data_IF_097595366376
#
_entry.id   IF_097595366376
#
_cell.length_a   1.000
_cell.length_b   1.000
_cell.length_c   1.000
_cell.angle_alpha   90.00
_cell.angle_beta   90.00
_cell.angle_gamma   90.00
#
_symmetry.space_group_name_H-M   'P 1'
#
loop_
_entity.id
_entity.type
_entity.pdbx_description
1 polymer ?
#
# COMPACT_ATOMS: atom_id res chain seq x y z
N UNK A 1 -28.77 15.80 -7.68
CA UNK A 1 -27.25 15.80 -7.95
C UNK A 1 -26.28 17.23 -7.71
N UNK A 2 -25.77 17.02 -6.72
CA UNK A 2 -24.94 18.48 -6.32
C UNK A 2 -23.68 18.62 -7.47
N UNK A 3 -23.92 19.80 -8.53
CA UNK A 3 -22.97 19.71 -9.55
C UNK A 3 -21.65 20.28 -8.97
N UNK A 4 -20.68 18.85 -9.23
CA UNK A 4 -19.32 19.25 -8.69
C UNK A 4 -18.57 19.80 -9.31
N UNK A 5 -18.23 21.23 -8.93
CA UNK A 5 -17.33 21.71 -9.77
C UNK A 5 -15.96 21.62 -9.63
N UNK A 6 -14.91 21.47 -11.12
CA UNK A 6 -13.46 20.94 -11.12
C UNK A 6 -12.54 22.55 -11.33
N UNK A 7 -11.74 23.05 -10.65
CA UNK A 7 -10.95 23.96 -10.33
C UNK A 7 -10.19 23.89 -11.85
N UNK A 8 -9.31 22.10 -12.24
CA UNK A 8 -8.45 22.88 -12.92
C UNK A 8 -8.97 21.28 -13.19
N UNK A 9 -8.47 21.05 -14.52
CA UNK A 9 -8.28 19.65 -15.59
C UNK A 9 -7.59 19.79 -16.65
N UNK A 10 -6.69 18.67 -16.28
CA UNK A 10 -5.23 18.18 -17.13
C UNK A 10 -5.86 17.05 -18.12
N UNK A 11 -5.75 16.82 -19.47
CA UNK A 11 -5.86 15.60 -19.72
C UNK A 11 -3.99 14.83 -19.24
N UNK A 12 -4.44 13.44 -18.44
CA UNK A 12 -3.60 12.83 -18.27
C UNK A 12 -2.99 12.13 -19.68
N UNK A 13 -3.65 11.08 -19.99
CA UNK A 13 -2.87 10.14 -21.00
C UNK A 13 -3.94 9.45 -21.55
N UNK A 14 -3.60 8.14 -22.22
CA UNK A 14 -4.42 7.08 -22.82
C UNK A 14 -3.12 5.60 -22.31
N UNK A 15 -4.20 4.95 -21.57
CA UNK A 15 -4.00 3.50 -21.05
C UNK A 15 -4.74 2.59 -22.20
N UNK A 16 -3.87 1.71 -22.73
CA UNK A 16 -3.70 1.06 -24.13
C UNK A 16 -5.01 -0.34 -23.13
N UNK A 17 -5.68 -0.85 -23.75
CA UNK A 17 -6.73 -2.13 -23.10
C UNK A 17 -6.57 -2.97 -24.21
N UNK A 18 -7.04 -4.15 -23.91
CA UNK A 18 -7.44 -5.81 -25.35
C UNK A 18 -8.66 -5.14 -25.80
N UNK A 19 -9.43 -4.72 -25.53
CA UNK A 19 -11.03 -4.52 -25.70
C UNK A 19 -10.94 -3.21 -26.24
N UNK A 20 -10.99 -2.70 -25.12
CA UNK A 20 -11.00 -0.68 -25.31
C UNK A 20 -9.86 -0.34 -24.50
N UNK A 21 -9.58 1.37 -25.04
CA UNK A 21 -8.63 1.63 -24.26
C UNK A 21 -9.46 2.88 -23.24
N UNK A 22 -8.47 3.31 -22.61
CA UNK A 22 -8.99 3.82 -21.32
C UNK A 22 -8.12 5.51 -21.93
N UNK A 23 -9.07 6.74 -21.47
CA UNK A 23 -8.65 7.66 -21.46
C UNK A 23 -9.01 8.41 -20.17
N UNK A 24 -7.11 9.11 -19.31
CA UNK A 24 -7.28 9.62 -18.04
C UNK A 24 -7.71 11.06 -18.23
N UNK A 25 -8.44 11.78 -17.46
CA UNK A 25 -8.07 13.25 -16.90
C UNK A 25 -7.87 13.31 -15.56
N UNK A 26 -6.59 13.94 -15.07
CA UNK A 26 -6.86 14.38 -13.74
C UNK A 26 -7.43 15.63 -13.53
N UNK A 27 -7.98 15.86 -12.51
CA UNK A 27 -8.45 16.89 -11.66
C UNK A 27 -8.90 17.28 -10.41
N UNK A 28 -9.13 18.95 -10.12
CA UNK A 28 -8.62 19.29 -8.53
C UNK A 28 -10.29 19.80 -8.42
N UNK A 29 -10.32 19.25 -7.41
CA UNK A 29 -12.13 19.93 -6.87
C UNK A 29 -11.96 21.34 -6.62
N UNK A 30 -13.00 22.09 -6.52
CA UNK A 30 -13.22 23.70 -5.92
C UNK A 30 -13.54 23.27 -4.37
N UNK A 31 -12.33 24.09 -3.77
CA UNK A 31 -12.14 24.31 -2.20
C UNK A 31 -13.88 23.96 -1.71
N UNK A 32 -14.04 22.88 -0.92
CA UNK A 32 -15.46 22.71 -0.49
C UNK A 32 -16.44 21.69 -1.08
N UNK A 33 -16.10 21.40 -2.59
CA UNK A 33 -16.64 20.62 -2.83
C UNK A 33 -16.33 19.35 -3.09
N UNK A 34 -15.52 18.90 -2.51
CA UNK A 34 -14.66 17.53 -2.43
C UNK A 34 -15.71 16.67 -1.56
N UNK A 35 -16.29 15.62 -2.55
CA UNK A 35 -17.23 14.57 -2.01
C UNK A 35 -16.86 13.81 -1.23
N UNK A 36 -17.26 13.78 -0.25
CA UNK A 36 -17.45 12.94 0.89
C UNK A 36 -16.95 11.56 0.78
N UNK A 37 -15.65 11.43 1.24
CA UNK A 37 -15.23 9.76 0.95
C UNK A 37 -16.45 9.05 1.38
N UNK A 38 -16.36 8.04 0.45
CA UNK A 38 -17.41 7.07 0.93
C UNK A 38 -16.26 5.89 1.13
N UNK A 39 -16.45 6.11 2.39
CA UNK A 39 -15.04 5.10 3.49
C UNK A 39 -15.48 3.73 2.61
N UNK A 40 -14.57 3.65 1.71
CA UNK A 40 -14.06 1.90 1.21
C UNK A 40 -13.69 1.22 2.20
N UNK A 41 -14.93 0.73 3.33
CA UNK A 41 -14.66 0.25 4.09
C UNK A 41 -12.93 -1.04 4.27
N UNK A 42 -12.39 -1.20 4.68
CA UNK A 42 -11.17 -2.04 4.64
C UNK A 42 -11.61 -3.45 4.42
N UNK A 43 -11.59 -3.96 3.50
CA UNK A 43 -12.04 -5.48 2.94
C UNK A 43 -11.04 -6.32 3.81
N UNK A 44 -11.59 -5.94 5.11
CA UNK A 44 -11.02 -7.20 6.08
C UNK A 44 -11.71 -8.33 5.67
N UNK A 45 -10.96 -9.27 5.62
CA UNK A 45 -11.30 -10.57 5.16
C UNK A 45 -11.86 -11.23 6.90
N UNK A 46 -13.15 -10.70 6.54
CA UNK A 46 -14.33 -11.35 8.06
C UNK A 46 -13.94 -13.09 8.02
N UNK A 47 -12.79 -12.88 9.04
CA UNK A 47 -12.16 -14.73 9.55
C UNK A 47 -13.46 -14.23 10.34
N UNK A 48 -14.76 -15.18 10.48
CA UNK A 48 -15.76 -15.59 11.09
C UNK A 48 -15.21 -15.37 12.74
N UNK A 49 -15.94 -14.20 13.38
CA UNK A 49 -15.99 -13.85 14.64
C UNK A 49 -15.73 -15.42 15.42
N UNK A 50 -14.81 -15.36 15.68
CA UNK A 50 -15.10 -16.30 17.06
C UNK A 50 -15.63 -15.45 18.10
N UNK A 51 -16.69 -16.51 19.16
CA UNK A 51 -17.11 -16.01 19.98
C UNK A 51 -15.95 -15.36 20.76
N UNK A 52 -16.07 -14.36 21.32
CA UNK A 52 -16.01 -13.23 22.64
C UNK A 52 -15.85 -13.72 23.92
N UNK A 53 -15.33 -14.08 24.77
CA UNK A 53 -15.47 -14.29 26.59
C UNK A 53 -16.52 -13.95 27.01
N UNK A 54 -17.29 -12.96 26.81
CA UNK A 54 -18.52 -12.16 27.49
C UNK A 54 -19.95 -12.73 27.48
N UNK A 55 -19.62 -13.86 26.43
CA UNK A 55 -21.35 -14.61 25.83
C UNK A 55 -21.20 -15.80 26.49
N UNK A 56 -20.10 -16.16 27.32
CA UNK A 56 -19.84 -17.55 28.09
C UNK A 56 -20.22 -17.32 29.62
N UNK A 57 -20.31 -16.58 30.27
CA UNK A 57 -20.69 -16.07 31.84
C UNK A 57 -22.24 -16.22 32.09
N UNK A 58 -22.75 -16.29 31.25
CA UNK A 58 -24.20 -16.45 31.77
C UNK A 58 -24.93 -17.64 32.03
N UNK A 59 -24.37 -18.94 31.85
CA UNK A 59 -24.83 -20.27 32.44
C UNK A 59 -24.27 -20.84 32.96
N UNK A 60 -24.16 -20.83 34.88
CA UNK A 60 -24.46 -22.03 35.82
C UNK A 60 -23.27 -22.83 35.85
N UNK A 61 -22.34 -22.34 37.06
CA UNK A 61 -21.84 -23.53 38.11
C UNK A 61 -21.96 -24.61 37.81
N UNK A 62 -21.50 -25.24 36.86
CA UNK A 62 -20.99 -27.00 37.64
C UNK A 62 -19.47 -27.12 36.76
N UNK A 63 -18.90 -26.95 38.09
CA UNK A 63 -17.08 -27.38 37.70
C UNK A 63 -17.66 -29.14 37.43
N UNK A 64 -17.46 -29.49 36.31
CA UNK A 64 -17.31 -30.85 35.74
C UNK A 64 -16.19 -30.56 34.86
N UNK A 65 -15.25 -30.92 34.80
CA UNK A 65 -13.82 -31.53 33.77
C UNK A 65 -14.26 -30.86 32.61
N UNK A 66 -13.78 -29.53 32.78
CA UNK A 66 -13.44 -28.68 31.54
C UNK A 66 -12.27 -29.09 30.23
N UNK A 67 -12.32 -30.17 29.97
CA UNK A 67 -11.19 -30.34 28.82
C UNK A 67 -10.20 -29.13 29.27
N UNK A 68 -8.45 -29.47 28.91
CA UNK A 68 -8.11 -27.73 28.32
C UNK A 68 -8.08 -27.18 27.25
N UNK A 69 -8.99 -26.14 27.57
CA UNK A 69 -9.54 -25.28 26.52
C UNK A 69 -8.36 -25.32 25.71
N UNK A 70 -8.61 -25.27 24.28
CA UNK A 70 -7.56 -25.27 23.15
C UNK A 70 -6.85 -24.29 22.86
N UNK A 71 -5.27 -23.80 22.40
CA UNK A 71 -4.94 -22.83 22.87
C UNK A 71 -5.17 -22.27 21.70
N UNK A 72 -5.90 -20.66 22.52
CA UNK A 72 -6.10 -19.85 21.25
C UNK A 72 -5.29 -18.74 20.45
N UNK A 73 -5.06 -19.24 19.55
CA UNK A 73 -3.85 -18.55 18.33
C UNK A 73 -4.24 -17.33 18.67
N UNK A 74 -3.19 -16.57 19.14
CA UNK A 74 -2.54 -14.88 19.39
C UNK A 74 -1.86 -14.39 18.41
N UNK A 75 -2.16 -14.94 17.21
CA UNK A 75 -1.58 -14.59 16.19
C UNK A 75 -2.03 -12.78 15.57
N UNK A 76 -1.96 -12.22 15.27
CA UNK A 76 -2.12 -10.90 14.97
C UNK A 76 -1.36 -10.19 13.80
N UNK A 77 -1.89 -10.53 12.34
CA UNK A 77 -1.16 -9.87 11.58
C UNK A 77 -0.68 -8.78 11.41
N UNK A 78 0.33 -8.24 11.15
CA UNK A 78 1.19 -6.40 11.00
C UNK A 78 0.05 -5.55 10.73
N UNK A 79 0.44 -4.42 11.29
CA UNK A 79 -0.67 -3.02 10.80
C UNK A 79 -0.42 -2.83 9.38
N UNK A 80 -1.33 -2.95 9.02
CA UNK A 80 -1.72 -2.12 7.16
C UNK A 80 -1.15 -0.92 7.61
N UNK A 81 -1.05 -0.33 6.14
CA UNK A 81 -0.71 1.24 6.07
C UNK A 81 -2.18 2.15 6.17
N UNK A 82 -2.35 3.06 6.78
CA UNK A 82 -3.62 3.68 6.15
C UNK A 82 -3.46 4.51 4.79
N UNK A 83 -4.90 4.97 4.44
CA UNK A 83 -5.06 5.63 3.34
C UNK A 83 -4.61 6.40 3.55
N UNK A 84 -4.00 7.68 2.62
CA UNK A 84 -3.40 8.91 2.29
C UNK A 84 -5.40 9.82 2.20
N UNK A 85 -5.49 9.95 2.76
CA UNK A 85 -6.76 11.19 1.90
C UNK A 85 -6.46 11.72 0.75
N UNK A 86 -8.14 12.37 0.37
CA UNK A 86 -8.15 13.21 -0.90
C UNK A 86 -7.52 14.35 -0.64
N UNK A 87 -6.51 14.97 -1.47
CA UNK A 87 -5.67 16.63 -1.13
C UNK A 87 -4.14 15.95 -0.83
N UNK A 88 -4.17 14.73 -0.41
CA UNK A 88 -2.76 14.26 0.14
C UNK A 88 -1.51 13.28 -0.16
N UNK A 89 -0.40 13.44 -0.65
CA UNK A 89 0.25 12.68 -1.36
C UNK A 89 0.02 12.16 -2.67
N UNK A 90 -0.36 10.56 -3.00
CA UNK A 90 -1.03 9.35 -3.98
C UNK A 90 -2.16 10.60 -4.33
N UNK A 91 -3.25 10.48 -3.41
CA UNK A 91 -4.50 10.71 -3.78
C UNK A 91 -4.91 12.53 -3.73
N UNK A 92 -3.67 13.46 -4.15
CA UNK A 92 -4.00 14.66 -4.01
C UNK A 92 -4.52 15.33 -5.63
N UNK A 93 -4.80 13.95 -6.40
CA UNK A 93 -5.37 14.61 -7.56
C UNK A 93 -6.90 13.44 -7.89
N UNK A 94 -7.68 13.87 -8.05
CA UNK A 94 -8.63 13.14 -8.38
C UNK A 94 -8.58 12.51 -10.18
N UNK A 95 -9.14 11.03 -10.33
CA UNK A 95 -8.61 11.03 -11.92
C UNK A 95 -10.59 10.55 -12.58
N UNK A 96 -10.59 10.46 -13.61
CA UNK A 96 -11.74 10.41 -14.02
C UNK A 96 -11.07 9.48 -15.69
N UNK A 97 -12.10 8.81 -15.74
CA UNK A 97 -11.64 7.62 -17.35
C UNK A 97 -12.65 7.80 -17.93
N UNK A 98 -12.45 7.69 -18.97
CA UNK A 98 -13.61 7.42 -20.18
C UNK A 98 -12.93 6.49 -21.29
N UNK A 99 -13.70 5.59 -22.08
CA UNK A 99 -13.41 4.42 -22.81
C UNK A 99 -13.36 5.34 -24.57
N UNK A 100 -14.08 6.37 -24.27
CA UNK A 100 -13.86 7.27 -25.67
C UNK A 100 -14.07 8.59 -25.62
N UNK A 101 -13.95 9.79 -26.14
CA UNK A 101 -13.94 10.90 -25.72
C UNK A 101 -15.52 11.48 -25.90
N UNK A 102 -16.75 10.57 -26.28
CA UNK A 102 -17.99 11.43 -26.28
C UNK A 102 -18.52 10.13 -25.73
N UNK A 103 -17.90 9.78 -24.52
CA UNK A 103 -18.48 8.51 -23.46
C UNK A 103 -18.50 9.01 -22.10
N UNK A 104 -19.11 8.65 -21.60
CA UNK A 104 -19.27 9.22 -20.21
C UNK A 104 -17.95 8.77 -19.68
N UNK A 105 -18.10 10.05 -18.63
CA UNK A 105 -16.50 9.65 -17.80
C UNK A 105 -17.23 9.40 -15.96
N UNK A 106 -16.15 7.89 -16.00
CA UNK A 106 -16.44 7.72 -14.64
C UNK A 106 -15.12 8.49 -13.70
N UNK A 107 -15.63 8.45 -12.30
CA UNK A 107 -14.48 8.55 -11.70
C UNK A 107 -13.61 7.34 -10.93
N UNK A 108 -12.21 7.74 -10.58
CA UNK A 108 -11.89 6.27 -10.12
C UNK A 108 -11.55 6.73 -8.25
N UNK A 109 -11.70 5.08 -7.71
CA UNK A 109 -11.68 5.74 -6.32
C UNK A 109 -10.27 5.83 -5.74
N UNK A 110 -9.86 6.64 -4.61
CA UNK A 110 -8.85 6.77 -3.89
C UNK A 110 -7.72 5.51 -4.03
N UNK A 111 -6.45 5.80 -3.90
CA UNK A 111 -5.12 4.38 -4.07
C UNK A 111 -5.19 4.19 -2.75
N UNK A 112 -5.24 2.72 -2.36
CA UNK A 112 -4.55 2.25 -1.17
C UNK A 112 -3.15 2.27 -1.17
N UNK A 113 -2.37 1.70 -0.15
CA UNK A 113 -0.63 1.61 0.16
C UNK A 113 -0.42 0.11 -0.63
N UNK A 114 -2.14 -0.66 0.29
CA UNK A 114 -1.76 -2.20 -0.48
C UNK A 114 -2.25 -2.52 -2.12
N UNK A 115 -3.27 -1.38 -2.21
CA UNK A 115 -2.92 -1.86 -4.19
C UNK A 115 -1.58 -1.47 -4.90
N UNK A 116 -0.69 -0.13 -4.49
CA UNK A 116 0.05 0.30 -4.87
C UNK A 116 1.20 -0.67 -4.49
N UNK A 117 1.44 -1.62 -3.86
CA UNK A 117 2.28 -2.71 -3.69
C UNK A 117 1.95 -3.49 -3.83
N UNK A 118 0.92 -4.27 -3.69
CA UNK A 118 0.78 -5.58 -4.73
C UNK A 118 0.63 -5.24 -6.63
N UNK A 119 0.85 -4.04 -6.89
CA UNK A 119 0.34 -3.55 -7.98
C UNK A 119 1.94 -3.65 -8.77
N UNK A 120 3.14 -3.17 -8.15
CA UNK A 120 4.29 -3.26 -8.39
C UNK A 120 4.81 -5.08 -8.84
N UNK A 121 4.35 -5.54 -8.00
CA UNK A 121 4.52 -7.29 -8.30
C UNK A 121 3.69 -8.30 -8.70
N UNK A 122 3.07 -7.43 -9.56
CA UNK A 122 2.08 -7.86 -10.92
C UNK A 122 1.97 -7.07 -12.17
N UNK A 123 1.61 -8.36 -13.06
CA UNK A 123 1.84 -8.04 -14.45
C UNK A 123 0.46 -8.26 -15.26
N UNK A 124 -0.83 -7.54 -15.26
CA UNK A 124 -1.49 -7.55 -16.06
C UNK A 124 -2.04 -6.81 -17.41
N UNK A 125 -2.41 -6.88 -17.94
CA UNK A 125 -3.54 -6.32 -19.16
C UNK A 125 -4.59 -5.82 -19.29
N UNK A 126 -4.47 -4.45 -19.37
CA UNK A 126 -6.22 -3.99 -19.10
C UNK A 126 -7.17 -4.50 -19.87
N UNK A 127 -8.20 -5.06 -19.42
CA UNK A 127 -8.69 -5.29 -20.86
C UNK A 127 -10.39 -4.28 -21.70
N UNK A 128 -10.12 -3.25 -20.57
CA UNK A 128 -10.94 -1.92 -20.79
C UNK A 128 -12.75 -1.97 -20.30
N UNK A 129 -12.35 -2.96 -19.58
CA UNK A 129 -14.02 -2.90 -18.87
C UNK A 129 -13.24 -2.70 -17.02
N UNK A 130 -13.77 -1.39 -16.41
CA UNK A 130 -13.41 -1.21 -14.94
C UNK A 130 -13.94 -2.17 -14.15
N UNK A 131 -15.02 -2.63 -14.11
CA UNK A 131 -15.57 -3.91 -13.17
C UNK A 131 -14.67 -4.63 -13.34
N UNK A 132 -13.65 -5.77 -14.26
CA UNK A 132 -13.37 -6.80 -14.02
C UNK A 132 -12.52 -7.39 -13.18
N UNK A 133 -12.42 -8.13 -12.56
CA UNK A 133 -12.00 -8.64 -11.47
C UNK A 133 -10.47 -9.05 -11.87
N UNK A 134 -9.63 -8.55 -10.97
CA UNK A 134 -7.97 -8.64 -11.20
C UNK A 134 -7.36 -9.66 -10.81
N UNK A 135 -7.40 -10.75 -10.92
CA UNK A 135 -7.17 -12.41 -10.90
C UNK A 135 -5.87 -12.80 -10.94
N UNK A 136 -4.48 -12.49 -9.69
CA UNK A 136 -3.30 -12.33 -9.94
C UNK A 136 -3.14 -13.26 -8.57
N UNK A 137 -1.63 -13.85 -8.58
CA UNK A 137 -1.01 -13.87 -7.13
C UNK A 137 0.33 -12.99 -7.63
N UNK A 138 0.37 -12.14 -6.19
CA UNK A 138 -0.32 -11.87 -5.12
C UNK A 138 -2.09 -11.70 -5.63
N UNK A 139 -2.84 -11.83 -4.66
CA UNK A 139 -4.19 -11.31 -4.80
C UNK A 139 -4.37 -9.91 -4.79
N UNK A 140 -4.97 -9.12 -5.86
CA UNK A 140 -5.08 -7.84 -6.42
C UNK A 140 -6.43 -7.70 -5.49
N UNK A 141 -6.23 -6.47 -4.41
CA UNK A 141 -7.37 -5.81 -3.46
C UNK A 141 -8.32 -4.80 -4.41
N UNK A 142 -9.75 -5.61 -5.02
CA UNK A 142 -10.22 -4.92 -5.68
C UNK A 142 -10.20 -5.08 -7.43
N UNK A 143 -11.10 -4.13 -8.01
CA UNK A 143 -11.13 -4.78 -9.82
C UNK A 143 -10.57 -3.61 -10.26
N UNK A 144 -10.41 -3.94 -11.89
CA UNK A 144 -9.52 -3.08 -13.09
C UNK A 144 -9.54 -1.70 -12.82
N UNK A 145 -10.83 -0.99 -11.97
CA UNK A 145 -10.49 0.37 -11.92
C UNK A 145 -9.71 0.57 -10.66
N UNK A 146 -9.33 -0.23 -9.72
CA UNK A 146 -8.40 -0.12 -8.79
C UNK A 146 -6.93 -0.40 -9.39
N UNK A 147 -6.68 -1.38 -9.87
CA UNK A 147 -5.64 -1.43 -10.62
C UNK A 147 -5.15 -0.60 -11.61
N UNK A 148 -5.98 0.11 -12.57
CA UNK A 148 -6.16 1.18 -13.27
C UNK A 148 -5.48 2.61 -12.24
N UNK A 149 -5.91 2.64 -11.35
CA UNK A 149 -5.74 4.11 -10.12
C UNK A 149 -4.26 3.79 -9.60
N UNK A 150 -4.28 2.55 -9.29
CA UNK A 150 -2.71 2.33 -9.23
C UNK A 150 -1.83 2.33 -10.09
N UNK A 151 -1.60 2.31 -11.12
CA UNK A 151 -0.90 2.36 -12.13
C UNK A 151 -0.73 3.69 -12.41
N UNK A 152 -1.80 4.61 -12.59
CA UNK A 152 -1.67 5.28 -12.62
C UNK A 152 -0.92 6.78 -11.50
N UNK A 153 -1.21 5.82 -10.19
CA UNK A 153 -0.28 6.69 -9.37
C UNK A 153 1.06 6.09 -9.51
N UNK A 154 1.50 5.28 -9.67
CA UNK A 154 2.83 4.75 -10.08
C UNK A 154 3.28 6.03 -11.56
N UNK A 155 3.12 5.45 -12.28
CA UNK A 155 3.78 6.32 -13.23
C UNK A 155 3.23 7.97 -13.28
N UNK A 156 2.27 8.42 -12.72
CA UNK A 156 2.34 9.76 -12.06
C UNK A 156 3.45 10.01 -11.46
N UNK A 157 3.84 9.27 -10.06
CA UNK A 157 5.13 9.55 -9.29
C UNK A 157 6.63 9.13 -10.01
N UNK A 158 6.38 8.70 -11.03
CA UNK A 158 7.55 8.32 -11.89
C UNK A 158 7.94 9.20 -12.87
N UNK A 159 6.80 9.72 -13.71
CA UNK A 159 6.68 10.32 -15.26
C UNK A 159 6.33 11.77 -15.19
N UNK A 160 5.98 12.14 -14.22
CA UNK A 160 5.55 14.15 -13.98
C UNK A 160 6.57 14.71 -14.17
N UNK A 161 7.06 15.17 -15.08
CA UNK A 161 8.36 16.17 -15.16
C UNK A 161 7.82 17.63 -15.89
N UNK A 162 8.83 18.65 -15.22
CA UNK A 162 8.77 20.14 -15.63
C UNK A 162 10.18 20.48 -16.16
N UNK A 163 10.25 21.66 -16.39
CA UNK A 163 11.53 22.01 -16.90
C UNK A 163 11.92 22.81 -15.43
N UNK A 164 13.55 22.85 -15.12
CA UNK A 164 14.38 23.19 -13.91
C UNK A 164 13.74 24.41 -13.29
N UNK A 165 12.98 24.94 -12.47
CA UNK A 165 13.00 26.00 -12.04
C UNK A 165 11.55 26.70 -12.78
N UNK A 166 10.59 25.94 -13.68
CA UNK A 166 9.61 26.14 -13.29
C UNK A 166 8.48 26.15 -12.46
N UNK A 167 8.80 25.18 -11.20
CA UNK A 167 8.01 25.32 -9.97
C UNK A 167 8.94 25.39 -9.03
N UNK A 168 8.48 26.42 -8.26
CA UNK A 168 9.28 26.37 -6.47
C UNK A 168 8.40 25.95 -5.33
N UNK A 169 9.05 25.58 -4.47
CA UNK A 169 8.46 25.51 -3.27
C UNK A 169 7.38 26.36 -2.97
N UNK A 170 6.48 25.70 -2.22
CA UNK A 170 5.44 26.70 -1.45
C UNK A 170 6.44 27.53 -0.29
N UNK A 171 6.12 29.03 -0.29
CA UNK A 171 7.11 29.55 0.87
C UNK A 171 6.27 29.13 2.30
N UNK A 172 5.04 29.45 1.99
CA UNK A 172 4.01 29.42 3.25
C UNK A 172 4.46 27.77 3.89
N UNK A 173 4.29 26.88 3.10
CA UNK A 173 4.73 25.20 3.48
C UNK A 173 6.58 25.48 4.34
N UNK A 174 7.29 25.56 3.38
CA UNK A 174 8.39 26.10 3.45
C UNK A 174 8.69 26.39 5.09
N UNK A 175 8.04 27.74 5.21
CA UNK A 175 7.94 28.40 6.47
C UNK A 175 7.62 27.70 7.79
N UNK A 176 6.44 26.87 7.54
CA UNK A 176 6.13 25.70 9.01
C UNK A 176 6.91 24.40 9.06
N UNK A 177 7.42 24.34 7.87
CA UNK A 177 8.34 22.69 8.20
C UNK A 177 9.55 22.94 8.81
N UNK A 178 10.14 21.99 9.46
CA UNK A 178 11.25 21.70 10.73
C UNK A 178 12.32 21.58 9.43
N UNK A 179 13.35 21.14 10.21
CA UNK A 179 14.78 21.12 9.53
C UNK A 179 14.52 19.38 8.95
N UNK A 180 13.94 18.62 9.18
CA UNK A 180 13.55 17.23 9.11
C UNK A 180 12.59 16.94 7.74
N UNK A 181 11.70 18.11 7.89
CA UNK A 181 10.63 17.32 6.50
C UNK A 181 11.25 18.16 5.22
N UNK A 182 10.94 17.60 4.10
CA UNK A 182 10.80 18.19 2.93
C UNK A 182 9.49 18.55 2.20
N UNK A 183 9.65 19.56 1.50
CA UNK A 183 8.15 20.25 0.64
C UNK A 183 7.28 18.87 0.47
N UNK A 184 5.80 19.08 0.15
CA UNK A 184 5.40 18.62 0.12
C UNK A 184 4.32 19.09 -1.43
N UNK A 185 4.82 20.55 -1.61
CA UNK A 185 3.90 20.93 -2.31
C UNK A 185 5.08 22.18 -3.07
N UNK A 186 4.61 22.31 -4.46
CA UNK A 186 5.48 22.60 -5.22
C UNK A 186 4.28 24.12 -6.02
N UNK A 187 4.30 25.56 -6.56
CA UNK A 187 3.96 26.36 -6.97
C UNK A 187 4.30 26.94 -8.38
N UNK A 188 4.12 27.15 -9.41
CA UNK A 188 4.42 27.91 -10.73
C UNK A 188 5.12 29.17 -10.58
N UNK A 189 6.53 29.08 -10.40
CA UNK A 189 7.49 30.35 -10.14
C UNK A 189 7.18 31.42 -11.64
N UNK A 190 6.44 32.41 -10.60
CA UNK A 190 6.18 33.58 -11.60
C UNK A 190 7.38 34.29 -12.37
N UNK A 191 8.67 34.39 -11.92
CA UNK A 191 10.44 34.86 -12.56
C UNK A 191 10.76 33.28 -12.95
N UNK A 192 10.06 32.48 -13.60
CA UNK A 192 10.55 31.46 -14.46
C UNK A 192 11.41 32.00 -16.11
N UNK A 193 12.37 31.87 -16.18
CA UNK A 193 12.97 32.38 -17.35
C UNK A 193 12.60 30.93 -18.16
N UNK A 194 12.35 30.92 -19.45
CA UNK A 194 12.41 29.71 -20.42
C UNK A 194 13.78 29.11 -20.95
N UNK A 195 14.29 28.18 -20.71
CA UNK A 195 15.18 26.84 -21.08
C UNK A 195 15.57 26.96 -22.49
N UNK A 196 16.36 27.12 -23.15
CA UNK A 196 16.62 26.95 -24.80
C UNK A 196 16.18 25.82 -24.92
N UNK A 197 15.59 25.71 -26.20
CA UNK A 197 15.07 24.09 -26.79
C UNK A 197 16.12 23.06 -26.22
N UNK A 198 17.35 23.52 -27.42
CA UNK A 198 19.22 23.01 -27.40
C UNK A 198 19.09 22.15 -25.97
N UNK A 199 19.14 22.50 -25.04
CA UNK A 199 19.34 22.40 -23.73
C UNK A 199 18.07 21.25 -23.06
N UNK A 200 17.01 21.90 -23.11
CA UNK A 200 16.31 20.51 -23.06
C UNK A 200 16.11 19.47 -23.74
N UNK A 201 16.61 19.65 -24.64
CA UNK A 201 16.67 18.51 -25.72
C UNK A 201 18.15 17.57 -25.50
N UNK A 202 18.96 18.02 -24.44
CA UNK A 202 20.17 17.35 -24.06
C UNK A 202 20.42 16.12 -23.17
N UNK A 203 21.03 15.23 -23.88
CA UNK A 203 21.09 13.59 -23.35
C UNK A 203 21.02 13.39 -22.02
N UNK A 204 21.38 14.73 -21.23
CA UNK A 204 21.98 14.40 -19.80
C UNK A 204 20.51 14.84 -18.75
N UNK A 205 19.37 14.87 -19.56
CA UNK A 205 18.31 15.50 -18.62
C UNK A 205 18.55 16.23 -17.59
N UNK A 206 19.51 16.98 -17.06
CA UNK A 206 19.27 17.63 -16.19
C UNK A 206 18.66 19.06 -15.97
N UNK A 207 18.36 19.30 -17.27
CA UNK A 207 17.18 20.61 -17.29
C UNK A 207 15.78 20.00 -16.92
N UNK A 208 15.39 18.79 -16.89
CA UNK A 208 14.04 18.37 -15.71
C UNK A 208 14.27 17.66 -14.93
N UNK A 209 12.78 18.05 -14.17
CA UNK A 209 12.72 17.71 -12.51
C UNK A 209 11.68 17.06 -11.85
N UNK A 210 11.53 16.03 -11.53
CA UNK A 210 9.87 16.10 -11.16
C UNK A 210 9.04 16.68 -9.98
N UNK A 211 8.28 16.46 -10.51
CA UNK A 211 7.19 17.80 -9.62
C UNK A 211 5.68 17.31 -9.12
N UNK A 212 6.25 15.75 -8.98
CA UNK A 212 5.21 14.57 -8.04
C UNK A 212 5.82 14.28 -7.06
N UNK A 213 5.16 13.91 -6.10
CA UNK A 213 5.93 13.18 -4.59
C UNK A 213 6.13 11.58 -5.68
N UNK A 214 7.33 11.23 -4.92
CA UNK A 214 7.97 9.93 -5.36
C UNK A 214 6.78 8.98 -4.00
N UNK A 215 6.35 7.80 -4.53
CA UNK A 215 5.65 6.68 -3.91
C UNK A 215 6.97 5.81 -3.19
N UNK A 216 6.66 5.55 -1.71
CA UNK A 216 7.58 4.71 -1.04
C UNK A 216 7.56 3.37 -1.19
N UNK A 217 8.49 2.37 -0.84
CA UNK A 217 8.26 1.04 -0.81
C UNK A 217 7.00 0.64 -0.20
N UNK A 218 6.49 1.56 1.01
CA UNK A 218 5.38 0.99 1.53
C UNK A 218 4.37 1.20 1.17
N UNK A 219 4.07 2.26 -0.17
CA UNK A 219 2.96 2.36 -0.69
C UNK A 219 2.41 4.00 -1.07
N UNK A 220 2.55 4.80 -0.42
CA UNK A 220 2.30 5.99 0.37
C UNK A 220 3.62 7.27 -0.27
N UNK A 221 2.92 8.20 -0.13
CA UNK A 221 4.17 9.49 -0.76
C UNK A 221 4.84 9.74 0.83
N UNK A 222 4.44 9.74 2.22
CA UNK A 222 4.67 9.88 3.42
C UNK A 222 5.05 8.50 4.24
N UNK A 223 6.07 8.67 5.33
CA UNK A 223 6.35 7.08 5.75
C UNK A 223 5.66 7.07 7.29
N UNK A 224 5.05 6.14 6.89
CA UNK A 224 3.65 6.07 8.33
C UNK A 224 5.00 4.48 9.16
N UNK A 225 4.71 5.22 10.05
CA UNK A 225 5.52 4.48 11.51
C UNK A 225 4.57 3.40 12.02
N UNK A 226 5.08 2.14 11.65
CA UNK A 226 3.88 1.44 12.32
C UNK A 226 3.90 1.10 14.03
N UNK A 227 5.11 1.16 14.58
CA UNK A 227 5.45 1.08 15.99
C UNK A 227 4.55 2.06 16.52
N UNK A 228 4.02 3.70 16.30
CA UNK A 228 3.16 4.82 16.64
C UNK A 228 1.91 4.27 16.83
N UNK A 229 1.53 3.58 17.12
CA UNK A 229 -0.19 3.42 17.08
C UNK A 229 -0.67 3.97 18.73
N UNK A 230 -1.75 4.70 18.23
CA UNK A 230 -2.03 6.17 19.10
C UNK A 230 -2.31 5.81 20.34
N UNK A 231 -2.13 7.09 20.78
CA UNK A 231 -2.16 7.75 21.92
C UNK A 231 -3.60 7.34 22.54
N UNK A 232 -4.78 6.84 22.30
CA UNK A 232 -6.03 6.55 22.93
C UNK A 232 -6.41 4.96 22.93
N UNK A 233 -5.39 4.48 22.89
CA UNK A 233 -5.60 2.73 23.39
C UNK A 233 -4.67 2.64 24.74
N UNK A 234 -4.78 3.59 25.93
CA UNK A 234 -4.34 3.34 27.16
C UNK A 234 -4.45 1.72 27.73
N UNK A 235 -3.40 0.78 28.48
CA UNK A 235 -4.00 -0.52 28.74
C UNK A 235 -4.14 -1.42 28.13
N UNK A 236 -2.73 -2.24 27.64
CA UNK A 236 -2.61 -3.19 27.63
C UNK A 236 -1.02 -3.62 27.79
N UNK A 237 -0.55 -3.53 29.18
CA UNK A 237 0.73 -3.86 29.48
C UNK A 237 0.69 -5.14 29.33
N UNK A 238 1.54 -5.93 28.00
CA UNK A 238 2.05 -7.15 27.87
C UNK A 238 3.34 -6.28 26.69
N UNK A 239 4.25 -7.46 27.89
CA UNK A 239 5.49 -7.22 26.75
C UNK A 239 6.05 -7.54 25.63
N UNK A 240 5.55 -6.60 24.77
CA UNK A 240 6.07 -6.33 23.27
C UNK A 240 7.94 -6.25 23.30
N UNK A 241 8.37 -7.82 22.68
CA UNK A 241 9.38 -7.71 21.97
C UNK A 241 9.44 -5.95 21.36
N UNK A 242 10.39 -5.47 21.99
CA UNK A 242 10.44 -3.93 20.89
C UNK A 242 11.30 -4.78 19.68
N UNK A 243 10.21 -4.71 18.98
CA UNK A 243 10.73 -4.84 16.94
C UNK A 243 11.56 -3.94 16.87
N UNK A 244 12.77 -4.04 16.50
CA UNK A 244 13.48 -2.77 16.05
C UNK A 244 12.65 -1.84 15.20
N UNK A 245 12.99 -0.61 15.84
CA UNK A 245 12.16 0.77 15.31
C UNK A 245 12.62 0.61 13.50
N UNK A 246 11.53 0.44 12.96
CA UNK A 246 11.55 0.25 11.45
C UNK A 246 12.39 1.79 10.60
N UNK A 247 13.32 1.47 10.08
CA UNK A 247 14.33 2.22 9.35
C UNK A 247 13.49 3.04 8.89
N UNK A 248 13.18 4.95 9.13
CA UNK A 248 12.19 5.23 8.03
C UNK A 248 12.70 5.26 6.79
N UNK A 249 11.79 5.27 5.56
CA UNK A 249 11.67 5.18 4.40
C UNK A 249 11.83 6.43 3.62
N UNK A 250 12.95 6.96 3.29
CA UNK A 250 13.12 8.09 3.05
C UNK A 250 13.39 8.47 1.28
N UNK A 251 12.66 8.81 0.61
CA UNK A 251 12.60 8.94 -0.87
C UNK A 251 13.27 10.26 -1.45
N UNK A 252 13.72 10.39 -2.71
CA UNK A 252 14.24 11.95 -3.06
C UNK A 252 13.02 12.84 -2.71
N UNK A 253 13.85 14.67 -2.46
CA UNK A 253 12.93 15.18 -2.20
C UNK A 253 12.49 15.61 -3.67
N UNK A 254 10.98 16.68 -3.21
CA UNK A 254 10.57 17.40 -4.74
C UNK A 254 11.49 18.29 -5.39
N UNK A 255 11.41 17.98 -6.49
CA UNK A 255 12.29 18.51 -7.30
C UNK A 255 13.27 18.26 -7.83
N UNK A 256 13.90 16.88 -7.49
CA UNK A 256 15.17 16.06 -7.90
C UNK A 256 14.93 16.02 -9.33
N UNK A 257 16.05 16.35 -9.83
CA UNK A 257 16.26 15.98 -11.23
C UNK A 257 16.58 14.66 -11.82
N UNK A 258 16.09 14.82 -13.24
CA UNK A 258 16.69 13.23 -13.70
C UNK A 258 17.14 12.79 -14.33
N UNK A 259 18.75 13.43 -13.93
CA UNK A 259 20.08 13.04 -14.14
C UNK A 259 20.42 12.02 -12.74
N UNK A 260 19.57 12.52 -11.93
CA UNK A 260 19.94 11.62 -10.35
C UNK A 260 18.52 10.33 -10.14
N UNK A 261 17.92 10.45 -11.00
CA UNK A 261 17.10 9.22 -11.70
C UNK A 261 17.96 7.73 -11.45
N UNK A 262 17.89 6.94 -10.68
CA UNK A 262 18.39 5.84 -10.72
C UNK A 262 18.77 5.28 -12.37
N UNK A 263 19.97 4.65 -12.61
CA UNK A 263 20.25 4.18 -13.81
C UNK A 263 19.96 2.42 -13.96
N UNK A 264 19.30 2.14 -15.24
CA UNK A 264 19.16 0.69 -15.45
C UNK A 264 19.64 -0.17 -15.40
N UNK A 265 19.58 -1.14 -14.22
CA UNK A 265 20.57 -2.34 -14.46
C UNK A 265 21.12 -2.90 -15.73
N UNK A 266 22.17 -3.08 -16.59
CA UNK A 266 22.35 -3.43 -17.75
C UNK A 266 22.64 -2.77 -18.55
N UNK A 267 22.95 -1.08 -18.97
CA UNK A 267 22.67 -0.09 -19.66
C UNK A 267 24.23 0.39 -19.75
N UNK A 268 25.12 0.07 -19.24
CA UNK A 268 26.35 0.88 -18.50
C UNK A 268 27.64 0.29 -20.22
N UNK A 269 27.19 0.04 -20.98
CA UNK A 269 27.82 0.39 -22.27
C UNK A 269 27.40 0.76 -23.28
N UNK A 270 26.15 1.42 -23.64
CA UNK A 270 25.74 2.04 -24.74
C UNK A 270 25.11 3.57 -23.99
N UNK A 271 25.61 4.90 -24.36
CA UNK A 271 24.91 6.04 -23.91
C UNK A 271 23.44 6.47 -23.96
N UNK A 272 22.87 5.82 -23.26
CA UNK A 272 21.36 5.58 -23.45
C UNK A 272 20.66 5.80 -22.27
N UNK A 273 19.79 6.80 -22.14
CA UNK A 273 19.65 7.96 -21.19
C UNK A 273 18.95 6.83 -19.63
N UNK A 274 19.38 7.99 -19.07
CA UNK A 274 18.37 7.21 -17.45
C UNK A 274 17.32 7.40 -17.42
N UNK A 275 16.58 6.07 -16.61
CA UNK A 275 15.23 5.52 -16.62
C UNK A 275 13.88 6.41 -17.36
N UNK A 276 14.32 6.39 -18.32
CA UNK A 276 12.88 6.86 -19.38
C UNK A 276 12.04 4.99 -19.62
N UNK A 277 10.74 5.12 -19.13
CA UNK A 277 10.00 3.90 -19.58
C UNK A 277 10.35 4.52 -21.13
N UNK A 278 9.93 3.49 -21.88
CA UNK A 278 9.98 3.63 -23.35
C UNK A 278 8.75 4.48 -23.87
N UNK A 279 8.10 5.23 -23.17
CA UNK A 279 7.32 6.35 -23.28
C UNK A 279 7.62 8.19 -23.33
N UNK A 280 8.83 7.99 -22.59
CA UNK A 280 9.08 9.42 -22.58
C UNK A 280 10.12 9.51 -23.36
N UNK A 281 10.41 9.37 -24.82
CA UNK A 281 11.04 10.82 -25.44
C UNK A 281 10.33 11.84 -25.23
N UNK A 282 11.05 13.02 -24.90
CA UNK A 282 10.10 14.16 -24.93
C UNK A 282 9.79 14.43 -26.35
N UNK A 283 8.60 13.90 -26.55
CA UNK A 283 7.93 14.51 -27.78
C UNK A 283 7.49 15.98 -27.54
N UNK A 284 7.97 17.53 -27.50
CA UNK A 284 8.03 18.18 -27.76
C UNK A 284 6.94 18.08 -29.53
N UNK A 285 5.59 18.84 -29.29
CA UNK A 285 4.74 18.54 -29.74
C UNK A 285 5.20 20.21 -30.38
N UNK A 286 6.11 20.03 -31.61
CA UNK A 286 6.37 21.17 -32.44
C UNK A 286 4.94 21.60 -32.99
N UNK A 287 4.22 22.80 -32.29
CA UNK A 287 3.07 23.58 -33.04
C UNK A 287 3.79 24.53 -33.57
N UNK A 288 4.40 23.86 -35.07
CA UNK A 288 4.34 24.93 -36.03
C UNK A 288 3.77 24.25 -37.04
N UNK A 289 2.34 24.41 -37.46
CA UNK A 289 1.53 23.94 -38.44
C UNK A 289 2.49 24.74 -39.56
N UNK A 290 3.05 23.63 -40.71
CA UNK A 290 3.59 23.59 -41.87
C UNK A 290 2.44 23.93 -42.75
N UNK A 291 1.90 25.41 -43.09
CA UNK A 291 0.80 25.12 -44.04
C UNK A 291 0.66 27.00 -43.84
N UNK A 292 1.76 27.88 -44.02
CA UNK A 292 1.56 29.22 -44.32
C UNK A 292 2.57 29.73 -44.26
N UNK A 293 3.58 29.72 -45.29
CA UNK A 293 4.65 30.68 -46.28
C UNK A 293 6.08 30.89 -45.55
N UNK A 294 6.79 31.53 -46.47
CA UNK A 294 8.11 32.14 -46.00
C UNK A 294 8.67 33.01 -45.83
N UNK A 295 8.74 33.28 -44.51
CA UNK A 295 9.47 33.83 -43.81
C UNK A 295 10.01 33.59 -41.81
N UNK A 296 11.64 33.62 -41.85
CA UNK A 296 11.87 33.44 -40.60
C UNK A 296 11.74 34.00 -39.46
N UNK A 297 11.00 33.76 -38.09
CA UNK A 297 10.78 34.45 -37.04
C UNK A 297 11.85 33.79 -35.81
N UNK A 298 12.60 34.89 -35.14
CA UNK A 298 13.81 34.59 -34.51
C UNK A 298 12.66 34.28 -32.95
N UNK A 299 12.10 33.49 -32.37
CA UNK A 299 11.83 33.24 -31.31
C UNK A 299 10.67 32.35 -31.13
N UNK A 300 11.46 31.14 -30.82
CA UNK A 300 10.62 29.97 -30.47
C UNK A 300 10.93 29.34 -28.51
N UNK A 301 10.36 31.01 -27.73
CA UNK A 301 10.60 30.55 -26.48
C UNK A 301 9.42 29.39 -25.64
N UNK A 302 9.67 28.41 -25.51
CA UNK A 302 8.62 27.76 -25.02
C UNK A 302 8.67 27.85 -23.61
N UNK A 303 7.19 29.03 -23.70
CA UNK A 303 6.79 28.97 -22.72
C UNK A 303 5.36 28.05 -22.03
N UNK A 304 5.08 26.74 -22.29
CA UNK A 304 4.53 25.57 -21.42
C UNK A 304 5.22 24.54 -21.91
N UNK A 305 4.87 23.72 -21.11
CA UNK A 305 5.16 22.43 -21.01
C UNK A 305 4.09 21.46 -20.95
N UNK A 306 4.00 20.48 -21.25
CA UNK A 306 2.90 19.35 -21.06
C UNK A 306 3.61 18.04 -21.19
N UNK A 307 3.14 17.35 -20.59
CA UNK A 307 3.74 15.60 -19.92
C UNK A 307 2.39 15.16 -20.44
N UNK A 308 2.49 13.82 -21.16
CA UNK A 308 1.15 13.36 -21.16
C UNK A 308 1.66 11.78 -21.32
N UNK A 309 0.63 10.81 -20.72
CA UNK A 309 1.34 9.28 -20.80
C UNK A 309 0.47 8.34 -22.35
N UNK A 310 1.12 7.65 -22.56
CA UNK A 310 0.49 7.04 -23.68
C UNK A 310 1.05 5.57 -23.84
N UNK A 311 0.27 4.34 -23.44
CA UNK A 311 1.22 3.02 -23.42
C UNK A 311 0.16 1.73 -22.79
N UNK A 312 0.62 0.68 -22.52
CA UNK A 312 0.04 -0.50 -21.87
C UNK A 312 -0.11 -0.65 -20.26
N UNK A 313 0.62 0.60 -19.70
CA UNK A 313 0.62 0.88 -18.60
C UNK A 313 2.02 0.16 -17.75
N UNK A 314 2.48 -0.52 -18.36
CA UNK A 314 3.60 -1.95 -17.70
C UNK A 314 4.95 -0.71 -17.39
N UNK A 315 5.72 -1.03 -16.43
CA UNK A 315 6.82 -0.48 -16.30
C UNK A 315 7.60 -1.43 -16.92
N UNK A 316 8.73 -0.64 -18.04
CA UNK A 316 9.86 -1.22 -18.31
C UNK A 316 10.99 -1.73 -17.50
N UNK A 317 11.09 -3.39 -17.96
CA UNK A 317 12.51 -4.06 -17.19
C UNK A 317 13.27 -4.52 -18.26
N UNK A 318 14.74 -4.82 -17.41
CA UNK A 318 15.82 -5.32 -18.56
C UNK A 318 15.73 -7.18 -18.44
N UNK A 319 15.17 -7.26 -17.57
CA UNK A 319 15.17 -8.82 -16.90
C UNK A 319 13.53 -8.47 -17.28
N UNK A 320 12.87 -10.11 -17.41
CA UNK A 320 11.66 -10.86 -17.74
C UNK A 320 10.98 -10.61 -16.29
N UNK A 321 9.43 -10.51 -16.65
CA UNK A 321 8.88 -10.43 -15.12
C UNK A 321 8.57 -11.73 -14.65
N UNK A 322 9.71 -12.37 -13.30
CA UNK A 322 9.30 -13.57 -12.63
C UNK A 322 8.22 -13.33 -11.64
N UNK A 323 6.90 -14.36 -11.81
CA UNK A 323 5.88 -14.78 -11.16
C UNK A 323 6.61 -14.57 -9.70
N UNK A 324 5.69 -14.46 -8.52
CA UNK A 324 6.30 -15.03 -7.13
C UNK A 324 6.22 -15.96 -6.93
N UNK A 325 6.71 -16.67 -5.85
CA UNK A 325 6.54 -17.86 -5.22
C UNK A 325 5.63 -18.02 -4.41
N UNK A 326 5.07 -19.12 -4.05
CA UNK A 326 3.54 -19.35 -2.88
C UNK A 326 4.63 -19.18 -1.94
N UNK A 327 4.22 -18.66 -0.59
CA UNK A 327 4.35 -18.20 0.81
C UNK A 327 5.18 -19.62 1.30
N UNK A 328 6.38 -19.65 1.93
CA UNK A 328 7.34 -20.78 2.96
C UNK A 328 6.28 -20.97 3.29
N UNK A 329 6.01 -22.60 3.99
CA UNK A 329 5.47 -22.61 4.81
C UNK A 329 5.55 -22.58 6.09
N UNK A 330 4.76 -22.57 6.91
CA UNK A 330 5.14 -22.41 8.42
C UNK A 330 6.08 -23.00 9.01
N UNK A 331 6.83 -23.03 9.41
CA UNK A 331 7.29 -23.61 10.80
C UNK A 331 6.96 -24.07 11.97
N UNK A 332 6.59 -25.51 11.94
CA UNK A 332 5.81 -26.21 12.91
C UNK A 332 7.32 -25.85 14.22
N UNK A 333 6.34 -25.92 15.63
CA UNK A 333 6.95 -25.46 16.52
C UNK A 333 8.29 -26.91 16.97
N UNK A 334 9.39 -25.77 16.91
CA UNK A 334 10.65 -26.61 17.32
C UNK A 334 10.38 -27.62 18.41
N UNK A 335 10.49 -28.89 18.24
CA UNK A 335 10.44 -29.93 19.21
C UNK A 335 10.85 -29.60 20.45
N UNK A 336 9.64 -28.82 21.62
CA UNK A 336 10.67 -28.59 22.87
C UNK A 336 10.99 -29.90 23.43
N UNK A 337 12.14 -29.87 24.31
CA UNK A 337 12.56 -31.34 25.04
C UNK A 337 11.58 -32.35 25.48
N UNK A 338 10.28 -31.45 25.92
CA UNK A 338 9.43 -32.04 26.88
C UNK A 338 8.37 -32.71 25.99
N UNK A 339 8.63 -32.86 24.68
CA UNK A 339 7.38 -33.09 23.47
C UNK A 339 7.71 -34.73 23.60
N UNK A 340 8.02 -35.41 24.08
CA UNK A 340 8.29 -36.88 24.39
C UNK A 340 7.08 -37.25 25.04
N UNK A 341 6.39 -37.87 24.52
CA UNK A 341 4.37 -38.11 24.85
C UNK A 341 5.44 -39.45 25.90
N UNK A 342 4.81 -39.19 26.91
CA UNK A 342 4.81 -40.27 28.02
C UNK A 342 4.43 -41.45 27.36
N UNK A 343 5.08 -42.71 27.56
CA UNK A 343 4.60 -43.82 26.95
C UNK A 343 3.10 -44.46 27.85
N UNK A 344 2.25 -44.70 26.90
CA UNK A 344 0.82 -44.93 27.47
C UNK A 344 1.13 -45.90 28.45
N UNK A 345 0.75 -45.87 29.81
CA UNK A 345 0.44 -46.55 31.11
C UNK A 345 0.16 -48.50 30.47
N UNK A 346 0.54 -49.48 30.83
CA UNK A 346 0.47 -50.58 30.37
C UNK A 346 -0.49 -51.02 31.32
N UNK A 347 -1.45 -51.90 30.89
CA UNK A 347 -3.25 -52.11 31.33
C UNK A 347 -2.77 -52.94 32.88
N UNK A 348 -1.60 -53.71 33.28
CA UNK A 348 -0.98 -53.83 34.22
C UNK A 348 -0.67 -53.27 35.17
N UNK A 349 0.10 -51.79 35.11
CA UNK A 349 0.30 -50.46 35.80
C UNK A 349 -1.25 -49.28 35.86
N UNK A 350 -1.92 -49.81 34.81
CA UNK A 350 -3.52 -49.03 35.40
C UNK A 350 -4.26 -49.89 36.42
N UNK A 351 -4.34 -51.14 35.93
CA UNK A 351 -5.04 -52.43 36.76
C UNK A 351 -4.24 -51.90 38.20
N UNK A 352 -2.99 -51.72 38.44
CA UNK A 352 -2.11 -51.75 39.99
C UNK A 352 -2.41 -50.21 40.40
N UNK A 353 -2.58 -49.03 39.62
CA UNK A 353 -3.25 -48.07 40.11
C UNK A 353 -4.46 -47.93 40.55
N UNK A 354 -5.68 -48.25 40.03
CA UNK A 354 -6.56 -48.39 40.21
C UNK A 354 -6.97 -49.49 41.68
N UNK A 355 -6.18 -50.35 41.96
CA UNK A 355 -6.07 -51.33 43.31
C UNK A 355 -5.43 -50.69 44.09
N UNK A 356 -4.31 -49.49 43.78
CA UNK A 356 -4.08 -49.18 44.92
C UNK A 356 -4.63 -47.63 45.18
N UNK A 357 -5.60 -47.10 44.49
CA UNK A 357 -6.89 -45.76 44.72
C UNK A 357 -8.00 -46.29 45.50
N UNK A 358 -8.11 -47.65 45.27
CA UNK A 358 -9.32 -48.71 45.79
C UNK A 358 -8.55 -49.13 47.16
N UNK A 359 -7.52 -49.19 47.53
CA UNK A 359 -7.20 -49.32 48.74
C UNK A 359 -6.93 -48.17 49.44
N UNK A 360 -6.18 -47.11 49.09
CA UNK A 360 -6.35 -45.58 49.69
C UNK A 360 -7.88 -45.64 49.81
N UNK A 361 -8.86 -45.65 49.43
CA UNK A 361 -10.15 -45.40 49.45
C UNK A 361 -11.10 -46.13 50.61
N UNK A 362 -10.45 -47.71 50.80
CA UNK A 362 -10.34 -48.33 51.54
C UNK A 362 -9.99 -47.97 52.94
N UNK A 363 -9.06 -47.83 52.97
CA UNK A 363 -8.44 -47.11 54.54
C UNK A 363 -8.45 -45.62 54.90
N UNK A 364 -9.26 -44.92 53.75
CA UNK A 364 -9.84 -43.73 54.22
C UNK A 364 -11.06 -43.46 54.85
N UNK A 365 -12.11 -44.66 54.28
CA UNK A 365 -13.46 -45.15 54.99
C UNK A 365 -13.11 -45.95 56.17
N UNK A 366 -11.65 -47.16 56.24
CA UNK A 366 -11.77 -47.63 57.99
C UNK A 366 -11.05 -46.59 58.62
N UNK A 367 -10.25 -45.35 58.19
CA UNK A 367 -9.94 -44.33 58.81
C UNK A 367 -11.10 -43.05 59.36
N UNK A 368 -12.22 -42.82 59.09
CA UNK A 368 -13.05 -42.23 59.15
C UNK A 368 -13.94 -43.07 60.19
N UNK A 369 -14.53 -44.08 59.90
CA UNK A 369 -14.83 -45.27 60.99
C UNK A 369 -14.10 -45.46 61.79
N UNK A 370 -13.15 -45.57 62.39
CA UNK A 370 -12.24 -45.29 63.68
C UNK A 370 -12.16 -44.24 64.19
N UNK A 371 -12.24 -43.04 63.75
CA UNK A 371 -12.46 -41.63 64.33
C UNK A 371 -14.17 -41.72 65.12
N UNK A 372 -14.71 -42.24 64.95
CA UNK A 372 -16.47 -42.08 65.32
C UNK A 372 -16.72 -43.23 66.11
N UNK A 373 -15.85 -44.08 66.79
CA UNK A 373 -15.82 -45.27 67.87
C UNK A 373 -15.48 -44.89 69.27
N UNK A 374 -14.19 -43.40 69.11
CA UNK A 374 -13.46 -42.91 70.73
C UNK A 374 -14.50 -41.95 71.46
N UNK A 375 -15.53 -41.68 71.13
CA UNK A 375 -16.46 -40.42 71.93
C UNK A 375 -17.87 -41.38 72.74
N UNK A 376 -16.81 -42.75 72.78
CA UNK A 376 -18.41 -43.21 73.96
C UNK A 376 -18.08 -43.84 74.44
N UNK A 377 -17.10 -43.33 75.80
CA UNK A 377 -16.88 -44.45 77.44
C UNK A 377 -17.14 -43.49 78.54
N UNK A 378 -18.14 -43.09 79.38
CA UNK A 378 -18.39 -42.97 80.74
C UNK A 378 -17.24 -43.12 81.47
#
# INVERSE_FOLDING_TARGET
MRETRLQKVRFWGKVLGMEKNYYVAEAEFQEGEEPEEEEDAPIDEELPDLPTDEAMDELGEEEEEREPADPVVKYTPPPKPPVEPYGTGANKKVYFVTNGPGCRWVRLPNVTPTEIFVARRIKKLFTGNLDNPVLTYPPFPGTEKNYLRAQIARITAGTHVSPLGFYQFDEEEEADLGDEESPQNCVENPEFEPIPVRELAAADLSQWCHHTLHILPQGRCQWWNPSTRGEDEEEVEEEEEEEAPAEPEVGPPLLTALSEDATMEGNAGLGGPHVLPPLLGPRLWRSSDPRSGPEPWPSATARSSTTSTSGTGHKFSSANYSPEPPPGRDVCYPPHQDTNHATDPTPEEEADFLAAQRGEEEEEEEGEDEEDEEDDED
#
